data_IF_225163548463
#
_entry.id   IF_225163548463
#
_cell.length_a   1.000
_cell.length_b   1.000
_cell.length_c   1.000
_cell.angle_alpha   90.00
_cell.angle_beta   90.00
_cell.angle_gamma   90.00
#
_symmetry.space_group_name_H-M   'P 1'
#
loop_
_entity.id
_entity.type
_entity.pdbx_description
1 polymer ?
#
# COMPACT_ATOMS: atom_id res chain seq x y z
N UNK A 1 12.88 -27.65 -7.55
CA UNK A 1 12.70 -26.26 -8.58
C UNK A 1 11.57 -26.82 -9.26
N UNK A 2 11.58 -27.85 -10.84
CA UNK A 2 10.76 -27.81 -11.88
C UNK A 2 9.51 -28.58 -11.15
N UNK A 3 9.53 -29.16 -10.25
CA UNK A 3 7.83 -29.79 -9.32
C UNK A 3 7.20 -28.62 -9.37
N UNK A 4 8.13 -27.76 -8.23
CA UNK A 4 7.22 -26.83 -7.68
C UNK A 4 6.85 -25.62 -8.16
N UNK A 5 7.53 -25.39 -9.73
CA UNK A 5 6.59 -24.40 -11.11
C UNK A 5 5.79 -25.28 -11.63
N UNK A 6 5.51 -26.43 -11.94
CA UNK A 6 4.52 -27.15 -11.98
C UNK A 6 3.11 -27.36 -11.33
N UNK A 7 3.33 -27.38 -9.97
CA UNK A 7 2.07 -27.48 -8.91
C UNK A 7 1.87 -25.78 -8.88
N UNK A 8 2.71 -24.59 -9.33
CA UNK A 8 1.85 -23.21 -9.48
C UNK A 8 1.19 -23.30 -10.45
N UNK A 9 1.53 -23.83 -11.53
CA UNK A 9 1.23 -23.65 -12.58
C UNK A 9 -0.16 -24.42 -12.87
N UNK A 10 -0.21 -25.47 -12.17
CA UNK A 10 -1.66 -26.35 -11.92
C UNK A 10 -2.77 -25.83 -11.24
N UNK A 11 -2.58 -25.30 -9.88
CA UNK A 11 -2.87 -24.07 -9.06
C UNK A 11 -3.36 -23.45 -9.55
N UNK A 12 -2.42 -22.57 -10.70
CA UNK A 12 -3.47 -20.99 -11.38
C UNK A 12 -4.04 -21.69 -12.59
N UNK A 13 -4.27 -22.84 -13.00
CA UNK A 13 -4.72 -23.21 -14.07
C UNK A 13 -6.35 -23.84 -13.41
N UNK A 14 -6.22 -24.29 -11.86
CA UNK A 14 -7.07 -24.74 -11.19
C UNK A 14 -7.90 -23.72 -10.96
N UNK A 15 -7.10 -22.90 -10.47
CA UNK A 15 -8.05 -21.31 -9.84
C UNK A 15 -9.21 -21.16 -11.09
N UNK A 16 -8.31 -20.75 -12.69
CA UNK A 16 -8.94 -20.27 -13.60
C UNK A 16 -10.60 -21.07 -14.04
N UNK A 17 -10.61 -22.02 -13.68
CA UNK A 17 -11.47 -23.21 -13.95
C UNK A 17 -12.74 -22.48 -13.08
N UNK A 18 -12.53 -21.77 -11.72
CA UNK A 18 -13.99 -21.60 -10.52
C UNK A 18 -14.32 -20.26 -10.83
N UNK A 19 -13.85 -19.90 -11.92
CA UNK A 19 -14.25 -18.47 -12.14
C UNK A 19 -16.40 -18.52 -12.67
N UNK A 20 -16.76 -18.78 -11.44
CA UNK A 20 -18.49 -19.12 -11.29
C UNK A 20 -18.93 -17.86 -11.89
N UNK A 21 -20.14 -17.54 -11.87
CA UNK A 21 -21.19 -15.61 -12.30
C UNK A 21 -21.05 -15.13 -10.55
N UNK A 22 -20.80 -13.78 -11.06
CA UNK A 22 -20.57 -13.08 -9.85
C UNK A 22 -19.09 -12.03 -9.34
N UNK A 23 -17.86 -12.97 -10.54
CA UNK A 23 -16.31 -12.64 -10.30
C UNK A 23 -16.27 -11.30 -11.03
N UNK A 24 -15.81 -10.34 -10.45
CA UNK A 24 -15.12 -9.38 -11.14
C UNK A 24 -13.34 -8.82 -11.59
N UNK A 25 -12.35 -8.66 -11.87
CA UNK A 25 -11.53 -9.11 -11.92
C UNK A 25 -11.09 -7.19 -12.75
N UNK A 26 -10.96 -6.26 -11.67
CA UNK A 26 -10.47 -4.65 -12.71
C UNK A 26 -8.90 -5.09 -12.38
N UNK A 27 -7.73 -4.36 -13.54
CA UNK A 27 -6.54 -4.00 -13.50
C UNK A 27 -6.94 -2.25 -13.87
N UNK A 28 -5.77 -2.04 -13.17
CA UNK A 28 -5.57 0.13 -13.13
C UNK A 28 -4.49 0.37 -12.32
N UNK A 29 -4.28 1.86 -12.66
CA UNK A 29 -3.60 2.86 -12.16
C UNK A 29 -3.94 3.17 -10.77
N UNK A 30 -3.36 3.95 -10.23
CA UNK A 30 -3.44 4.88 -8.91
C UNK A 30 -2.32 5.66 -8.57
N UNK A 31 -2.59 6.70 -8.37
CA UNK A 31 -1.40 7.66 -7.47
C UNK A 31 -2.74 9.01 -6.75
N UNK A 32 -1.75 9.39 -6.18
CA UNK A 32 -1.85 10.57 -5.26
C UNK A 32 -0.92 10.95 -3.99
N UNK A 33 -1.23 11.61 -3.06
CA UNK A 33 -0.50 11.97 -1.88
C UNK A 33 -0.58 11.69 -0.46
N UNK A 34 0.49 11.63 -0.42
CA UNK A 34 1.02 11.06 0.86
C UNK A 34 1.34 12.12 2.37
N UNK A 35 0.59 12.35 3.29
CA UNK A 35 1.05 12.67 4.07
C UNK A 35 1.76 11.61 5.43
N UNK A 36 3.19 11.90 5.49
CA UNK A 36 3.71 11.12 6.52
C UNK A 36 3.84 11.66 7.53
N UNK A 37 4.49 11.07 9.09
CA UNK A 37 4.81 11.53 9.82
C UNK A 37 5.54 10.17 10.33
N UNK A 38 6.73 10.59 11.19
CA UNK A 38 7.68 9.45 12.11
C UNK A 38 6.73 9.93 13.39
N UNK A 39 6.39 9.03 14.33
CA UNK A 39 6.13 8.82 15.41
C UNK A 39 7.66 8.38 16.57
N UNK A 40 8.68 9.11 16.79
CA UNK A 40 9.23 9.34 17.92
C UNK A 40 9.09 9.55 19.16
N UNK A 41 9.17 8.80 19.92
CA UNK A 41 8.83 9.23 21.13
C UNK A 41 10.15 10.98 21.82
N UNK A 42 9.20 11.61 22.49
CA UNK A 42 10.13 12.94 23.19
C UNK A 42 10.75 13.50 22.05
N UNK A 43 10.50 13.64 20.52
CA UNK A 43 10.80 14.36 19.48
C UNK A 43 9.50 14.98 18.68
N UNK A 44 9.38 16.27 18.51
CA UNK A 44 8.63 16.63 17.63
C UNK A 44 8.75 16.61 16.56
N UNK A 45 7.71 15.34 15.37
CA UNK A 45 8.14 15.64 14.01
C UNK A 45 6.88 16.73 13.55
N UNK A 46 7.18 16.84 12.08
CA UNK A 46 6.42 17.51 11.61
C UNK A 46 5.95 16.70 10.45
N UNK A 47 4.49 16.87 9.75
CA UNK A 47 4.22 16.21 8.54
C UNK A 47 4.78 16.29 7.06
N UNK A 48 5.24 15.41 6.38
CA UNK A 48 5.72 15.71 5.24
C UNK A 48 4.81 15.21 4.57
N UNK A 49 4.43 16.00 2.70
CA UNK A 49 4.05 16.19 2.12
C UNK A 49 5.18 15.10 0.83
N UNK A 50 4.41 14.00 0.59
CA UNK A 50 4.85 12.94 -0.73
C UNK A 50 3.68 12.91 -1.27
N UNK A 51 4.28 11.82 -2.81
CA UNK A 51 3.59 11.21 -3.81
C UNK A 51 3.04 10.08 -3.73
N UNK A 52 2.70 9.28 -4.45
CA UNK A 52 2.21 7.84 -4.77
C UNK A 52 2.14 7.75 -5.85
N UNK A 53 2.63 6.37 -6.71
CA UNK A 53 2.23 5.94 -8.10
C UNK A 53 2.26 4.94 -8.16
N UNK A 54 1.41 3.98 -8.51
CA UNK A 54 1.13 2.72 -8.73
C UNK A 54 0.45 1.77 -9.90
N UNK A 55 0.36 0.61 -9.57
CA UNK A 55 -0.78 -0.24 -9.93
C UNK A 55 -1.46 -1.08 -9.19
N UNK A 56 -2.69 -1.47 -9.69
CA UNK A 56 -3.63 -3.04 -8.80
C UNK A 56 -4.42 -3.85 -9.14
N UNK A 57 -4.34 -4.80 -9.17
CA UNK A 57 -5.40 -5.32 -9.55
C UNK A 57 -6.43 -6.01 -8.28
N UNK A 58 -7.95 -5.92 -8.93
CA UNK A 58 -8.83 -6.69 -7.67
C UNK A 58 -9.95 -7.18 -8.27
N UNK A 59 -10.23 -8.04 -7.35
CA UNK A 59 -10.34 -9.34 -7.44
C UNK A 59 -11.93 -9.40 -6.45
N UNK A 60 -12.72 -9.16 -7.04
CA UNK A 60 -14.07 -8.68 -6.68
C UNK A 60 -14.97 -10.32 -6.86
N UNK A 61 -16.05 -10.52 -5.34
CA UNK A 61 -16.53 -11.48 -4.98
C UNK A 61 -17.37 -11.03 -4.35
N UNK A 62 -18.63 -10.76 -5.08
CA UNK A 62 -19.65 -10.02 -4.35
C UNK A 62 -19.49 -9.03 -3.84
N UNK A 63 -19.56 -8.99 -2.45
CA UNK A 63 -19.60 -7.61 -1.46
C UNK A 63 -17.84 -7.54 -0.84
N UNK A 64 -17.56 -8.71 -1.49
CA UNK A 64 -16.14 -8.73 -0.70
C UNK A 64 -14.89 -8.29 -2.17
N UNK A 65 -13.88 -8.02 -1.82
CA UNK A 65 -13.00 -7.67 -3.07
C UNK A 65 -11.11 -7.89 -1.84
N UNK A 66 -10.36 -8.10 -2.94
CA UNK A 66 -9.12 -8.67 -2.65
C UNK A 66 -8.12 -7.85 -3.60
N UNK A 67 -7.57 -6.70 -2.97
CA UNK A 67 -7.48 -5.71 -4.05
C UNK A 67 -5.28 -5.59 -3.83
N UNK A 68 -4.76 -6.64 -4.46
CA UNK A 68 -3.19 -6.32 -4.32
C UNK A 68 -2.95 -5.23 -5.10
N UNK A 69 -1.97 -4.35 -4.56
CA UNK A 69 -0.88 -3.28 -5.35
C UNK A 69 0.01 -3.35 -5.43
N UNK A 70 0.87 -2.57 -6.19
CA UNK A 70 2.10 -2.10 -6.71
C UNK A 70 2.69 -0.87 -6.56
N UNK A 71 3.02 -0.04 -5.59
CA UNK A 71 3.03 1.76 -5.65
C UNK A 71 4.58 2.15 -5.27
N UNK A 72 4.99 2.55 -6.04
CA UNK A 72 6.00 3.70 -5.45
C UNK A 72 6.15 4.40 -4.94
N UNK A 73 5.97 4.69 -3.90
CA UNK A 73 5.80 5.77 -2.65
C UNK A 73 6.73 7.12 -2.19
N UNK A 74 6.81 8.28 -2.19
CA UNK A 74 7.69 9.14 -1.26
C UNK A 74 6.84 9.38 -0.35
N UNK A 75 7.95 9.02 1.15
CA UNK A 75 7.45 9.44 2.33
C UNK A 75 8.78 10.08 2.64
N UNK A 76 8.30 10.97 3.93
CA UNK A 76 9.27 11.55 4.49
C UNK A 76 8.94 12.19 5.88
N UNK A 77 9.55 13.04 7.15
CA UNK A 77 9.62 13.59 7.95
C UNK A 77 10.62 15.12 8.26
N UNK A 78 9.89 16.08 8.53
CA UNK A 78 10.76 16.90 9.13
C UNK A 78 10.92 16.89 10.72
N UNK A 79 12.24 16.24 10.86
CA UNK A 79 12.60 16.18 12.06
C UNK A 79 13.39 17.62 12.84
N UNK A 80 14.17 17.70 13.77
CA UNK A 80 14.98 18.72 14.39
C UNK A 80 16.26 19.11 13.64
N UNK A 81 16.68 17.77 13.04
CA UNK A 81 17.93 17.63 12.35
C UNK A 81 17.91 17.58 10.97
N UNK A 82 16.81 18.03 10.44
CA UNK A 82 16.52 18.30 9.11
C UNK A 82 15.79 17.56 8.18
N UNK A 83 15.75 17.63 6.83
CA UNK A 83 14.68 17.22 6.28
C UNK A 83 15.10 15.18 5.80
N UNK A 84 14.35 14.62 6.62
CA UNK A 84 14.37 13.17 5.97
C UNK A 84 13.54 12.77 4.24
N UNK A 85 14.04 12.24 3.65
CA UNK A 85 13.14 11.78 2.72
C UNK A 85 13.31 10.55 2.33
N UNK A 86 12.23 9.51 2.35
CA UNK A 86 12.26 7.67 2.14
C UNK A 86 11.54 7.64 0.66
N UNK A 87 12.26 6.56 -0.26
CA UNK A 87 11.28 6.13 -1.53
C UNK A 87 11.33 4.51 -0.75
N UNK A 88 10.14 4.58 -1.14
CA UNK A 88 9.50 2.94 -0.93
C UNK A 88 8.99 2.13 -2.04
N UNK A 89 8.73 0.78 -2.26
CA UNK A 89 7.74 0.17 -3.12
C UNK A 89 7.43 -0.27 -2.06
N UNK A 90 6.15 -0.31 -2.18
CA UNK A 90 5.33 -1.03 -1.40
C UNK A 90 4.13 -1.86 -2.18
N UNK A 91 3.98 -3.34 -1.41
CA UNK A 91 2.69 -4.09 -2.20
C UNK A 91 1.96 -4.73 -1.06
N UNK A 92 0.48 -3.44 -1.15
CA UNK A 92 -0.47 -3.58 -0.12
C UNK A 92 -1.16 -5.20 -0.89
N UNK A 93 -1.93 -5.44 0.44
CA UNK A 93 -2.93 -6.73 -0.04
C UNK A 93 -4.22 -5.96 1.03
N UNK A 94 -4.96 -4.93 0.03
CA UNK A 94 -6.10 -4.76 0.85
C UNK A 94 -7.66 -5.60 0.66
N UNK A 95 -8.15 -5.71 1.98
CA UNK A 95 -9.48 -6.23 1.72
C UNK A 95 -10.44 -5.55 1.64
N UNK A 96 -11.15 -5.49 0.82
CA UNK A 96 -12.56 -4.28 0.49
C UNK A 96 -13.42 -4.88 0.61
N UNK A 97 -14.47 -4.12 1.69
CA UNK A 97 -15.99 -4.71 2.45
C UNK A 97 -16.99 -3.29 1.53
N UNK A 98 -17.61 -4.13 0.56
CA UNK A 98 -18.25 -3.08 -0.46
C UNK A 98 -20.08 -3.04 0.19
N UNK A 99 -20.11 -1.59 0.60
CA UNK A 99 -21.59 -1.19 0.55
C UNK A 99 -22.37 -0.95 -0.47
N UNK A 100 -23.23 0.02 -0.32
CA UNK A 100 -24.14 0.67 -1.33
C UNK A 100 -23.21 1.43 -2.08
N UNK A 101 -23.77 1.97 -3.82
CA UNK A 101 -23.65 3.07 -4.43
C UNK A 101 -21.66 2.83 -4.81
N UNK A 102 -21.13 1.64 -4.49
CA UNK A 102 -19.52 2.06 -4.64
C UNK A 102 -18.76 1.78 -3.56
N UNK A 103 -19.16 2.36 -2.73
CA UNK A 103 -18.55 2.85 -1.07
C UNK A 103 -18.01 1.78 -0.37
N UNK A 104 -16.82 1.62 -0.25
CA UNK A 104 -16.21 0.29 0.65
C UNK A 104 -15.33 1.07 1.86
N UNK A 105 -15.17 -0.08 2.66
CA UNK A 105 -14.34 -0.31 3.90
C UNK A 105 -13.15 -1.15 3.39
N UNK A 106 -12.27 -0.39 3.71
CA UNK A 106 -10.66 -1.24 3.70
C UNK A 106 -9.54 -1.41 4.71
N UNK A 107 -9.09 -2.67 4.92
CA UNK A 107 -8.18 -3.37 5.52
C UNK A 107 -6.97 -3.98 5.16
N UNK A 108 -6.12 -3.96 5.33
CA UNK A 108 -4.89 -4.95 4.96
C UNK A 108 -3.26 -4.59 5.38
N UNK A 109 -2.56 -5.78 5.13
CA UNK A 109 -1.27 -5.39 5.57
C UNK A 109 -0.47 -4.93 4.13
N UNK A 110 0.32 -4.02 4.43
CA UNK A 110 1.23 -3.54 3.66
C UNK A 110 2.62 -3.66 3.69
N UNK A 111 3.42 -4.33 2.94
CA UNK A 111 4.40 -5.03 3.17
C UNK A 111 5.78 -3.43 2.11
N UNK A 112 6.65 -2.78 3.23
CA UNK A 112 7.24 -1.67 2.39
C UNK A 112 8.31 -2.03 2.28
N UNK A 113 9.60 -1.96 1.24
CA UNK A 113 10.63 -2.09 0.71
C UNK A 113 11.57 -0.85 0.52
N UNK A 114 12.38 -0.17 1.20
CA UNK A 114 12.86 0.94 1.32
C UNK A 114 13.94 1.19 0.22
N UNK A 115 13.71 1.80 -0.80
CA UNK A 115 14.84 1.80 -1.91
C UNK A 115 15.63 3.21 -1.79
N UNK A 116 15.62 3.69 -1.11
CA UNK A 116 16.36 5.09 -0.79
C UNK A 116 15.50 5.95 0.52
N UNK A 117 16.98 6.27 1.25
CA UNK A 117 16.69 7.02 2.55
C UNK A 117 17.55 8.24 2.60
N UNK A 118 17.46 9.33 2.73
CA UNK A 118 18.43 10.39 2.53
C UNK A 118 18.00 11.42 3.69
N UNK A 119 19.12 11.57 4.37
CA UNK A 119 19.11 12.95 5.69
C UNK A 119 19.64 14.31 4.82
N UNK A 120 18.74 15.06 4.46
CA UNK A 120 19.80 16.58 4.42
C UNK A 120 20.81 16.32 3.02
N UNK A 121 20.23 15.30 1.71
CA UNK A 121 20.59 14.74 1.09
C UNK A 121 21.80 13.99 1.01
N UNK A 122 22.17 13.42 2.42
CA UNK A 122 23.00 12.18 3.02
C UNK A 122 22.08 10.40 2.37
N UNK A 123 22.98 9.91 1.99
CA UNK A 123 22.22 8.52 2.13
C UNK A 123 22.34 8.14 3.76
N UNK A 124 21.22 7.75 4.15
CA UNK A 124 21.29 6.71 5.35
C UNK A 124 20.66 5.69 5.70
N UNK A 125 20.40 4.64 4.13
CA UNK A 125 19.63 3.81 3.92
C UNK A 125 20.76 2.35 4.43
N UNK A 126 21.82 2.39 5.07
CA UNK A 126 22.48 1.15 5.63
C UNK A 126 22.37 1.36 7.27
N UNK A 127 22.09 2.20 7.56
CA UNK A 127 21.10 2.79 9.16
C UNK A 127 19.50 2.66 9.10
N UNK A 128 18.82 2.15 8.23
CA UNK A 128 17.70 1.76 8.62
C UNK A 128 17.27 0.04 7.84
N UNK A 129 16.31 -0.51 8.45
CA UNK A 129 15.74 -1.44 8.34
C UNK A 129 15.51 -1.22 6.60
N UNK A 130 15.48 -2.53 5.81
CA UNK A 130 15.33 -2.25 4.77
C UNK A 130 13.76 -2.84 4.09
N UNK A 131 13.06 -3.34 5.07
CA UNK A 131 11.41 -3.68 5.39
C UNK A 131 10.93 -3.38 6.15
N UNK A 132 9.70 -3.03 6.12
CA UNK A 132 8.57 -2.80 7.47
C UNK A 132 7.24 -3.88 6.64
N UNK A 133 6.92 -3.33 7.60
CA UNK A 133 5.29 -3.87 7.69
C UNK A 133 4.24 -2.77 8.75
N UNK A 134 3.60 -2.60 7.23
CA UNK A 134 2.18 -1.52 7.79
C UNK A 134 0.57 -2.23 8.04
N UNK A 135 -0.41 -1.50 8.92
CA UNK A 135 -1.45 -2.18 8.55
C UNK A 135 -2.38 -0.71 8.24
N UNK A 136 -2.75 -1.12 6.86
CA UNK A 136 -3.84 0.01 6.22
C UNK A 136 -5.16 -0.35 6.95
N UNK A 137 -5.74 0.93 6.78
CA UNK A 137 -7.26 0.64 7.48
C UNK A 137 -7.81 2.14 6.22
N UNK A 138 -9.06 2.05 5.87
CA UNK A 138 -9.11 3.09 4.84
C UNK A 138 -10.65 3.14 4.36
N UNK A 139 -11.18 4.06 4.04
CA UNK A 139 -12.54 4.45 2.81
C UNK A 139 -12.10 4.01 1.55
N UNK A 140 -13.01 3.68 0.92
CA UNK A 140 -13.24 4.12 -0.88
C UNK A 140 -14.75 4.28 -1.57
N UNK A 141 -14.21 4.95 -2.57
CA UNK A 141 -15.81 4.88 -3.46
C UNK A 141 -15.31 4.63 -4.60
N UNK A 142 -15.68 3.23 -4.91
CA UNK A 142 -15.42 2.51 -6.58
C UNK A 142 -16.44 3.00 -7.11
N UNK A 143 -16.30 4.16 -8.16
CA UNK A 143 -17.24 5.05 -8.87
C UNK A 143 -17.38 4.73 -10.03
N UNK A 144 -18.98 5.06 -11.01
CA UNK A 144 -19.21 4.50 -12.01
C UNK A 144 -17.83 5.26 -13.17
N UNK A 145 -17.86 4.49 -14.38
CA UNK A 145 -16.57 5.09 -15.30
C UNK A 145 -15.47 4.34 -14.79
N UNK A 146 -15.25 3.70 -14.02
CA UNK A 146 -13.66 3.14 -13.49
C UNK A 146 -12.97 4.32 -12.36
N UNK A 147 -13.64 5.01 -12.03
CA UNK A 147 -12.56 5.94 -11.12
C UNK A 147 -12.69 5.99 -10.13
N UNK A 148 -11.66 6.04 -9.15
CA UNK A 148 -11.65 4.87 -7.92
C UNK A 148 -11.14 6.29 -7.12
N UNK A 149 -11.77 6.21 -6.03
CA UNK A 149 -11.24 7.13 -4.38
C UNK A 149 -10.69 6.92 -3.30
N UNK A 150 -9.83 6.13 -3.09
CA UNK A 150 -9.35 5.99 -1.53
C UNK A 150 -8.85 7.09 -0.57
N UNK A 151 -8.77 7.19 0.56
CA UNK A 151 -8.61 7.62 1.67
C UNK A 151 -7.89 6.33 2.76
N UNK A 152 -6.74 6.52 3.16
CA UNK A 152 -6.12 5.33 3.90
C UNK A 152 -5.45 5.71 4.38
N UNK A 153 -5.42 5.27 6.19
CA UNK A 153 -4.24 5.43 7.07
C UNK A 153 -3.23 4.36 7.15
N UNK A 154 -2.29 4.35 6.76
CA UNK A 154 -1.16 2.97 7.20
C UNK A 154 -0.31 3.41 8.25
N UNK A 155 -0.62 2.33 9.55
CA UNK A 155 -0.35 2.70 10.57
C UNK A 155 1.38 1.00 10.56
N UNK A 156 2.46 2.02 10.90
CA UNK A 156 3.63 1.03 11.00
C UNK A 156 3.52 -0.43 12.04
N UNK A 157 3.82 -1.49 11.90
CA UNK A 157 3.54 -2.42 13.00
C UNK A 157 5.11 -2.90 13.30
N UNK A 158 6.49 -2.51 12.56
CA UNK A 158 7.65 -3.01 12.63
C UNK A 158 8.69 -1.50 12.73
N UNK A 159 9.47 -1.95 13.72
CA UNK A 159 10.44 -0.80 14.65
C UNK A 159 11.30 -0.76 13.26
N UNK A 160 11.61 0.62 12.55
CA UNK A 160 12.64 0.94 11.65
C UNK A 160 14.05 1.32 12.38
N UNK A 161 14.29 1.22 13.36
CA UNK A 161 15.34 1.13 14.26
C UNK A 161 16.05 0.06 14.02
N UNK A 162 17.81 -0.08 13.52
CA UNK A 162 18.26 -1.16 13.99
C UNK A 162 19.03 -1.54 15.19
N UNK A 163 19.13 0.12 15.71
CA UNK A 163 19.64 -0.22 17.05
C UNK A 163 19.02 -0.01 18.05
N UNK A 164 18.83 -1.26 18.99
CA UNK A 164 18.68 -1.49 20.17
C UNK A 164 18.52 0.03 21.55
N UNK A 165 19.36 0.97 21.31
CA UNK A 165 19.17 1.95 22.08
C UNK A 165 18.24 3.18 21.98
N UNK A 166 17.55 2.77 20.85
CA UNK A 166 16.67 3.71 20.09
C UNK A 166 15.23 2.88 20.18
N UNK A 167 14.34 3.87 20.57
CA UNK A 167 13.26 4.09 21.02
C UNK A 167 12.42 3.84 19.85
N UNK A 168 10.96 3.01 20.13
CA UNK A 168 10.69 2.06 18.62
C UNK A 168 10.20 3.09 17.39
N UNK A 169 10.46 3.54 16.79
CA UNK A 169 10.70 4.54 15.26
C UNK A 169 9.19 4.02 14.60
N UNK A 170 7.68 4.27 14.35
CA UNK A 170 7.18 3.74 13.96
C UNK A 170 6.66 5.03 12.41
N UNK A 171 6.18 4.50 11.44
CA UNK A 171 5.68 5.36 10.26
C UNK A 171 4.20 5.06 10.20
N UNK A 172 3.73 6.51 10.31
CA UNK A 172 2.05 6.89 10.01
C UNK A 172 2.14 7.78 8.80
N UNK A 173 1.58 7.09 8.01
CA UNK A 173 1.06 7.71 6.53
C UNK A 173 -0.24 8.13 6.05
N UNK A 174 -0.81 9.10 6.55
CA UNK A 174 -2.03 9.07 5.52
C UNK A 174 -2.35 9.17 3.82
N UNK A 175 -3.27 8.95 3.44
CA UNK A 175 -3.06 8.70 1.89
C UNK A 175 -4.15 9.11 1.43
N UNK A 176 -4.03 10.02 0.23
CA UNK A 176 -5.31 10.04 -0.53
C UNK A 176 -5.16 9.93 -1.99
N UNK A 177 -5.55 8.76 -2.97
CA UNK A 177 -5.51 8.49 -3.98
C UNK A 177 -6.52 8.77 -4.90
N UNK A 178 -6.26 8.77 -6.08
CA UNK A 178 -7.01 8.95 -7.30
C UNK A 178 -6.03 7.62 -7.92
N UNK A 179 -7.54 6.80 -8.29
CA UNK A 179 -7.65 5.21 -9.32
C UNK A 179 -8.45 5.39 -10.70
N UNK A 180 -7.84 4.65 -11.62
CA UNK A 180 -8.44 4.60 -12.55
C UNK A 180 -8.29 3.43 -13.53
N UNK A 181 -9.88 2.55 -13.63
CA UNK A 181 -9.47 0.96 -14.07
C UNK A 181 -9.37 1.30 -15.50
N UNK A 182 -8.11 0.31 -15.86
CA UNK A 182 -7.82 0.47 -17.59
C UNK A 182 -8.37 -0.93 -17.87
N UNK A 183 -8.40 -1.86 -17.32
CA UNK A 183 -8.79 -3.35 -17.84
C UNK A 183 -10.24 -4.03 -16.84
N UNK A 184 -11.40 -4.54 -17.17
CA UNK A 184 -12.23 -5.13 -16.98
C UNK A 184 -12.72 -6.12 -17.24
N UNK A 185 -12.79 -7.37 -16.23
CA UNK A 185 -13.17 -8.89 -16.91
C UNK A 185 -14.41 -9.15 -15.66
N UNK A 186 -15.52 -9.53 -16.43
CA UNK A 186 -16.87 -10.44 -15.79
C UNK A 186 -17.44 -9.07 -16.09
N UNK A 187 -18.80 -10.07 -15.12
CA UNK A 187 -20.45 -9.26 -15.01
C UNK A 187 -20.53 -7.93 -13.67
N UNK A 188 -20.89 -7.17 -14.65
CA UNK A 188 -21.01 -5.83 -13.28
C UNK A 188 -22.30 -6.27 -12.64
#
# INVERSE_FOLDING_TARGET
>A
MKMMKKIILLLGIVAINHISFGQRIDIGIKGGVNFSKLEIPDIHTSNKTGYHLGAYSLFKFGKIGIQPEFIFSQQGAEVDLGHWDAKYINIPVILKLYLAGGFNLQAGPQFGFLNKAELDGNSIKEDLKTADVSLGLGLGWDAPMGLKFDARYNMGLTDNSDDPAYETIKSQVFQLSLGFRIFHLGKK
#
